data_IF_167731800341
#
_entry.id   IF_167731800341
#
_cell.length_a   1.000
_cell.length_b   1.000
_cell.length_c   1.000
_cell.angle_alpha   90.00
_cell.angle_beta   90.00
_cell.angle_gamma   90.00
#
_symmetry.space_group_name_H-M   'P 1'
#
loop_
_entity.id
_entity.type
_entity.pdbx_description
1 polymer ?
#
# COMPACT_ATOMS: atom_id res chain seq x y z
N UNK A 1 -16.56 -0.63 1.39
CA UNK A 1 -15.56 -1.22 1.52
C UNK A 1 -14.99 -1.88 2.10
N UNK A 2 -13.51 -2.46 1.91
CA UNK A 2 -13.10 -3.30 2.90
C UNK A 2 -11.53 -3.23 2.98
N UNK A 3 -10.89 -3.84 3.95
CA UNK A 3 -9.41 -3.50 4.37
C UNK A 3 -8.91 -5.07 3.91
N UNK A 4 -7.75 -5.53 3.43
CA UNK A 4 -7.64 -6.81 3.02
C UNK A 4 -6.23 -6.59 3.53
N UNK A 5 -5.49 -8.24 3.57
CA UNK A 5 -4.08 -8.78 3.65
C UNK A 5 -3.44 -8.46 2.77
N UNK A 6 -2.47 -7.50 2.63
CA UNK A 6 -1.95 -7.21 1.37
C UNK A 6 0.08 -8.30 1.21
N UNK A 7 0.45 -8.78 2.57
CA UNK A 7 2.06 -8.98 2.77
C UNK A 7 1.98 -10.02 1.85
N UNK A 8 3.48 -9.50 1.58
CA UNK A 8 4.30 -10.56 0.62
C UNK A 8 5.61 -10.95 1.04
N UNK A 9 5.75 -10.87 2.34
CA UNK A 9 6.98 -11.35 3.43
C UNK A 9 6.39 -12.01 4.78
N UNK A 10 7.48 -12.94 5.14
CA UNK A 10 7.48 -13.39 6.23
C UNK A 10 7.20 -11.86 7.39
N UNK A 11 6.46 -12.11 8.51
CA UNK A 11 6.88 -11.05 10.03
C UNK A 11 6.73 -9.54 9.08
N UNK A 12 5.42 -9.38 7.84
CA UNK A 12 5.71 -8.46 7.59
C UNK A 12 3.39 -7.95 7.50
N UNK A 13 3.01 -6.93 7.87
CA UNK A 13 2.15 -6.46 8.01
C UNK A 13 1.51 -5.42 6.71
N UNK A 14 1.18 -5.32 5.55
CA UNK A 14 0.59 -4.52 4.49
C UNK A 14 -0.69 -4.72 4.35
N UNK A 15 -1.30 -3.42 4.97
CA UNK A 15 -2.98 -3.42 4.25
C UNK A 15 -3.07 -2.87 2.69
N UNK A 16 -4.40 -3.40 2.26
CA UNK A 16 -5.05 -2.52 1.06
C UNK A 16 -6.54 -2.02 0.99
N UNK A 17 -6.82 -1.02 0.51
CA UNK A 17 -8.62 -0.97 0.61
C UNK A 17 -8.97 -1.56 -1.13
N UNK A 18 -9.79 -2.21 -0.62
CA UNK A 18 -10.87 -3.01 -1.54
C UNK A 18 -12.64 -2.74 -1.45
N UNK A 19 -13.38 -2.90 -2.57
CA UNK A 19 -14.29 -2.81 -2.75
C UNK A 19 -15.08 -4.18 -3.55
N UNK A 20 -16.18 -4.58 -2.69
CA UNK A 20 -17.05 -5.60 -3.37
C UNK A 20 -17.80 -4.66 -4.73
N UNK A 21 -17.81 -6.09 -5.87
CA UNK A 21 -18.06 -5.57 -6.90
C UNK A 21 -19.62 -5.18 -6.98
N UNK A 22 -20.74 -5.59 -5.45
CA UNK A 22 -21.78 -4.85 -5.56
C UNK A 22 -22.29 -3.85 -4.70
N UNK A 23 -20.65 -3.19 -4.21
CA UNK A 23 -20.54 -1.96 -3.85
C UNK A 23 -22.08 -1.70 -2.38
N UNK A 24 -21.91 -2.69 -2.09
CA UNK A 24 -23.02 -2.68 -0.78
C UNK A 24 -21.99 -3.29 0.82
N UNK A 25 -20.82 -3.39 0.96
CA UNK A 25 -20.35 -3.37 1.88
C UNK A 25 -21.40 -2.27 3.41
N UNK A 26 -20.98 -2.62 3.95
CA UNK A 26 -21.27 -1.72 5.31
C UNK A 26 -20.13 -0.63 5.86
N UNK A 27 -19.03 -0.14 5.27
CA UNK A 27 -18.02 0.84 5.60
C UNK A 27 -17.51 1.10 4.12
N UNK A 28 -16.86 2.31 3.95
CA UNK A 28 -16.42 3.29 2.89
C UNK A 28 -15.31 2.92 3.39
N UNK A 29 -13.79 2.85 2.57
CA UNK A 29 -12.92 2.80 3.07
C UNK A 29 -12.23 3.74 1.68
N UNK A 30 -10.97 4.77 2.33
CA UNK A 30 -9.83 5.35 1.04
C UNK A 30 -8.48 5.32 1.64
N UNK A 31 -7.53 4.95 0.91
CA UNK A 31 -6.47 4.97 1.68
C UNK A 31 -5.83 6.86 1.68
N UNK A 32 -5.11 6.92 2.87
CA UNK A 32 -4.73 8.50 3.21
C UNK A 32 -3.16 7.83 3.39
N UNK A 33 -2.57 8.54 2.17
CA UNK A 33 -0.96 8.63 1.85
C UNK A 33 -0.04 9.64 1.89
N UNK A 34 0.96 9.60 2.14
CA UNK A 34 1.81 10.55 2.17
C UNK A 34 2.75 10.45 0.85
N UNK A 35 2.83 10.75 0.12
CA UNK A 35 4.16 10.62 -1.60
C UNK A 35 5.84 10.79 -0.99
N UNK A 36 6.01 9.79 -0.87
CA UNK A 36 7.97 9.67 -1.09
C UNK A 36 8.58 9.32 -2.40
N UNK A 37 9.77 9.84 -2.54
CA UNK A 37 10.02 9.81 -4.04
C UNK A 37 11.76 9.52 -3.84
N UNK A 38 12.36 9.15 -4.94
CA UNK A 38 13.96 8.90 -5.13
C UNK A 38 14.54 10.20 -3.98
N UNK A 39 14.60 10.93 -3.78
CA UNK A 39 15.11 12.01 -3.14
C UNK A 39 14.95 11.71 -1.67
N UNK A 40 14.09 11.31 -0.70
CA UNK A 40 14.16 10.97 0.61
C UNK A 40 15.17 9.19 0.44
N UNK A 41 15.21 8.83 -0.15
CA UNK A 41 16.56 8.08 -0.30
C UNK A 41 18.14 7.70 -0.98
N UNK A 42 18.06 9.20 -1.46
CA UNK A 42 19.66 9.58 -1.99
C UNK A 42 18.96 8.88 -3.12
N UNK A 43 18.34 8.88 -3.88
CA UNK A 43 18.02 7.99 -5.24
C UNK A 43 18.69 6.43 -5.21
N UNK A 44 18.98 5.71 -3.94
CA UNK A 44 19.49 4.31 -3.83
C UNK A 44 17.83 3.44 -3.54
N UNK A 45 17.78 2.51 -4.72
CA UNK A 45 16.27 1.77 -4.61
C UNK A 45 16.71 0.88 -3.35
N UNK A 46 17.22 0.16 -2.84
CA UNK A 46 17.84 -0.60 -2.12
C UNK A 46 17.34 0.13 -0.46
N UNK A 47 17.70 1.45 -0.52
CA UNK A 47 17.16 2.03 0.91
C UNK A 47 15.80 2.51 0.66
N UNK A 48 15.38 2.56 -0.43
CA UNK A 48 13.55 2.42 -0.83
C UNK A 48 13.03 1.39 -0.09
N UNK A 49 13.47 0.51 -0.46
CA UNK A 49 12.64 -1.21 -0.17
C UNK A 49 13.11 -1.73 0.85
N UNK A 50 14.04 -1.20 1.49
CA UNK A 50 14.92 -0.93 3.26
C UNK A 50 13.59 -0.76 3.90
N UNK A 51 13.06 0.57 3.44
CA UNK A 51 12.47 1.62 4.66
C UNK A 51 11.22 0.62 4.65
N UNK A 52 10.03 0.33 3.23
CA UNK A 52 9.41 -0.06 2.80
C UNK A 52 9.34 -1.32 4.09
N UNK A 53 10.29 -2.45 3.68
CA UNK A 53 10.22 -3.27 4.65
C UNK A 53 10.28 -2.87 5.84
N UNK A 54 10.81 -2.16 6.63
CA UNK A 54 11.24 -1.52 8.09
C UNK A 54 9.56 -1.32 8.43
N UNK A 55 9.00 -0.48 7.66
CA UNK A 55 7.37 -0.21 8.33
C UNK A 55 6.18 -1.47 7.96
N UNK A 56 6.64 -2.20 7.04
CA UNK A 56 5.54 -3.64 7.21
C UNK A 56 6.01 -4.33 8.18
N UNK A 57 7.83 -4.80 8.87
CA UNK A 57 8.00 -5.46 10.01
C UNK A 57 7.73 -4.96 11.24
N UNK A 58 7.46 -3.77 11.42
CA UNK A 58 7.41 -2.55 12.16
C UNK A 58 5.47 -2.75 12.48
N UNK A 59 4.91 -2.38 12.01
CA UNK A 59 3.35 -3.21 11.42
C UNK A 59 3.05 -4.54 12.31
N UNK A 60 3.71 -5.73 11.84
CA UNK A 60 3.69 -6.89 12.18
C UNK A 60 3.77 -6.95 13.84
N UNK A 61 5.04 -6.53 13.81
CA UNK A 61 5.35 -6.36 15.58
C UNK A 61 4.25 -5.57 16.58
N UNK A 62 3.88 -4.36 15.96
CA UNK A 62 2.62 -3.51 16.51
C UNK A 62 1.27 -4.43 16.27
N UNK A 63 1.19 -4.92 15.53
CA UNK A 63 -0.14 -5.98 15.76
C UNK A 63 -0.09 -6.47 17.18
N UNK A 64 1.25 -7.29 17.10
CA UNK A 64 1.39 -8.53 18.49
C UNK A 64 1.69 -9.91 17.64
N UNK A 65 1.99 -9.85 16.41
CA UNK A 65 2.30 -10.86 15.23
C UNK A 65 1.18 -11.22 15.01
N UNK A 66 1.21 -13.13 14.69
CA UNK A 66 0.01 -13.74 14.21
C UNK A 66 -0.55 -12.87 13.23
N UNK A 67 -0.07 -11.70 12.38
CA UNK A 67 -0.57 -11.31 10.90
C UNK A 67 -2.04 -10.11 11.38
N UNK A 68 -2.04 -9.92 12.90
CA UNK A 68 -3.37 -8.71 12.95
C UNK A 68 -2.52 -7.46 12.58
N UNK A 69 -3.51 -6.89 11.98
CA UNK A 69 -3.13 -5.29 11.50
C UNK A 69 -2.88 -4.06 12.73
N UNK A 70 -2.01 -3.77 13.15
CA UNK A 70 -2.25 -2.30 14.57
C UNK A 70 -3.39 -1.43 13.55
N UNK A 71 -4.38 -1.02 14.32
CA UNK A 71 -4.94 0.00 13.73
C UNK A 71 -5.32 1.03 15.36
N UNK A 72 -5.96 2.16 15.04
CA UNK A 72 -6.74 3.29 15.98
C UNK A 72 -7.51 4.00 15.29
N UNK A 73 -8.17 4.64 16.00
CA UNK A 73 -9.34 5.78 15.53
C UNK A 73 -9.12 6.87 15.10
N UNK A 74 -9.34 7.39 14.24
CA UNK A 74 -8.84 8.57 13.73
C UNK A 74 -8.76 10.13 14.65
N UNK A 75 -9.73 9.92 15.42
CA UNK A 75 -9.93 10.77 17.05
C UNK A 75 -8.53 10.38 17.40
N UNK A 76 -8.34 9.24 17.81
CA UNK A 76 -7.03 8.79 18.50
C UNK A 76 -5.28 9.32 17.84
N UNK A 77 -5.43 8.77 16.80
CA UNK A 77 -4.64 9.16 15.81
C UNK A 77 -3.90 11.10 15.52
N UNK A 78 -4.99 11.57 15.71
CA UNK A 78 -5.08 13.52 15.72
C UNK A 78 -4.65 13.56 16.90
N UNK A 79 -4.91 13.00 17.90
CA UNK A 79 -4.57 13.32 19.35
C UNK A 79 -3.40 12.87 19.43
N UNK A 80 -2.93 11.38 19.26
CA UNK A 80 -1.43 11.18 19.18
C UNK A 80 -1.74 10.17 20.57
N UNK A 81 -2.85 9.18 20.53
CA UNK A 81 -3.12 8.45 21.92
C UNK A 81 -2.92 7.11 21.58
N UNK A 82 -2.60 6.28 20.41
CA UNK A 82 -3.04 5.23 20.17
C UNK A 82 -3.70 4.11 20.20
N UNK A 83 -5.31 4.77 20.46
CA UNK A 83 -6.33 4.03 20.72
C UNK A 83 -7.18 3.67 20.08
N UNK A 84 -7.79 2.21 20.10
CA UNK A 84 -8.89 1.88 19.42
C UNK A 84 -10.25 1.54 19.88
N UNK A 85 -10.73 3.04 20.13
CA UNK A 85 -12.22 3.11 20.58
C UNK A 85 -13.04 2.71 19.32
N UNK A 86 -13.42 1.22 19.28
CA UNK A 86 -14.78 0.87 18.17
C UNK A 86 -16.09 1.61 18.46
N UNK A 87 -16.65 3.07 17.58
CA UNK A 87 -17.95 2.97 17.81
C UNK A 87 -19.05 2.21 16.62
N UNK A 88 -19.66 3.27 15.46
CA UNK A 88 -20.16 2.83 14.44
C UNK A 88 -19.96 1.54 13.35
N UNK A 89 -18.38 2.13 13.14
CA UNK A 89 -17.40 1.61 12.21
C UNK A 89 -16.90 0.41 13.07
N UNK A 90 -16.67 -0.98 12.18
CA UNK A 90 -16.17 -1.96 12.77
C UNK A 90 -15.02 -2.03 11.90
N UNK A 91 -13.69 -2.83 12.18
CA UNK A 91 -12.58 -3.25 11.23
C UNK A 91 -13.24 -4.36 10.53
N UNK A 92 -12.73 -4.47 9.16
CA UNK A 92 -12.84 -5.39 8.27
C UNK A 92 -11.55 -6.38 7.75
N UNK A 93 -10.51 -6.19 8.23
CA UNK A 93 -9.62 -6.77 7.90
C UNK A 93 -9.64 -8.03 8.39
N UNK A 94 -9.34 -9.25 7.30
CA UNK A 94 -9.43 -10.24 7.88
C UNK A 94 -9.09 -11.22 8.92
N UNK A 95 -7.93 -10.85 9.53
CA UNK A 95 -7.07 -11.35 10.52
C UNK A 95 -6.83 -10.79 11.65
N UNK A 96 -7.95 -9.57 12.07
CA UNK A 96 -8.18 -8.87 12.58
C UNK A 96 -7.53 -8.19 13.20
N UNK A 97 -7.76 -6.97 13.98
CA UNK A 97 -7.05 -6.25 14.45
C UNK A 97 -6.65 -5.57 15.65
N UNK A 98 -5.18 -5.21 15.98
CA UNK A 98 -4.80 -4.87 17.42
C UNK A 98 -5.03 -2.93 17.90
N UNK A 99 -4.89 -2.80 19.16
CA UNK A 99 -4.97 -1.24 19.35
C UNK A 99 -3.55 -0.67 18.98
N UNK A 100 -3.00 0.01 18.42
CA UNK A 100 -1.27 0.56 18.12
C UNK A 100 -1.43 2.41 17.75
N UNK A 101 -0.10 2.52 18.34
CA UNK A 101 -0.40 3.97 17.85
C UNK A 101 0.78 3.91 16.49
N UNK A 102 -0.13 4.14 15.37
CA UNK A 102 0.25 4.08 14.19
C UNK A 102 1.20 5.65 13.99
N UNK A 103 1.09 6.41 14.77
CA UNK A 103 1.90 7.77 14.10
C UNK A 103 3.34 7.25 14.79
N UNK A 104 3.15 6.54 16.07
CA UNK A 104 4.67 5.93 16.42
C UNK A 104 5.44 5.02 15.34
N UNK A 105 4.84 4.42 14.62
CA UNK A 105 4.90 3.54 13.83
C UNK A 105 6.16 4.30 12.29
N UNK A 106 5.76 5.42 12.50
CA UNK A 106 6.26 6.00 10.85
C UNK A 106 6.93 7.78 11.43
N UNK A 107 7.71 7.53 10.43
CA UNK A 107 8.81 9.03 10.49
C UNK A 107 8.03 10.08 11.22
N UNK A 108 8.55 11.21 11.88
CA UNK A 108 7.65 11.89 12.59
C UNK A 108 7.00 13.29 11.13
N UNK A 109 7.38 13.30 10.00
CA UNK A 109 7.10 14.19 9.33
C UNK A 109 6.27 13.52 8.97
N UNK A 110 6.04 11.80 8.41
CA UNK A 110 5.15 11.50 7.70
C UNK A 110 4.13 11.14 8.61
N UNK A 111 3.93 11.24 9.34
CA UNK A 111 3.00 11.24 10.68
C UNK A 111 2.37 12.81 10.90
N UNK A 112 2.96 13.76 10.78
CA UNK A 112 2.44 15.36 11.13
C UNK A 112 1.74 15.44 9.84
N UNK A 113 2.51 14.69 8.55
CA UNK A 113 1.85 15.27 7.00
C UNK A 113 0.16 14.22 6.89
N UNK A 114 0.44 13.05 7.48
CA UNK A 114 -0.67 12.31 7.55
C UNK A 114 -1.88 13.21 8.03
N UNK A 115 -1.65 13.67 9.71
CA UNK A 115 -2.44 14.13 10.57
C UNK A 115 -2.95 15.51 9.94
N UNK A 116 -2.21 16.35 9.17
CA UNK A 116 -2.76 17.15 8.77
C UNK A 116 -3.46 17.08 7.39
N UNK A 117 -3.42 16.03 6.88
CA UNK A 117 -4.14 15.52 5.11
C UNK A 117 -5.54 15.49 5.88
N UNK A 118 -5.29 14.62 7.04
CA UNK A 118 -6.90 13.81 7.54
C UNK A 118 -7.46 15.15 8.16
N UNK A 119 -6.76 16.27 8.35
CA UNK A 119 -7.62 17.73 9.25
C UNK A 119 -8.06 17.93 7.94
N UNK A 120 -7.45 18.76 6.61
CA UNK A 120 -7.55 19.36 5.62
C UNK A 120 -8.67 18.14 4.58
N UNK A 121 -8.60 17.13 4.48
CA UNK A 121 -9.44 16.34 3.61
C UNK A 121 -10.60 16.58 4.86
N UNK A 122 -10.68 16.27 5.45
CA UNK A 122 -12.30 16.19 6.86
C UNK A 122 -12.97 17.91 6.80
N UNK A 123 -12.41 18.97 6.29
CA UNK A 123 -12.88 20.06 6.06
C UNK A 123 -14.04 19.81 4.94
N UNK A 124 -13.20 19.13 3.93
CA UNK A 124 -14.45 18.56 2.35
C UNK A 124 -14.89 17.44 2.40
N UNK A 125 -14.61 16.96 3.40
CA UNK A 125 -15.72 15.55 3.62
C UNK A 125 -15.60 14.89 5.05
N UNK A 126 -16.65 15.01 5.34
CA UNK A 126 -15.94 15.01 7.03
C UNK A 126 -15.80 13.97 7.50
N UNK A 127 -16.33 12.69 6.89
CA UNK A 127 -16.06 10.99 7.21
C UNK A 127 -14.22 10.92 7.37
N UNK A 128 -14.05 11.97 6.80
CA UNK A 128 -12.17 11.83 7.08
C UNK A 128 -11.57 12.10 8.47
N UNK A 129 -12.61 13.12 9.71
CA UNK A 129 -12.19 13.37 10.21
C UNK A 129 -12.92 12.99 11.62
N UNK A 130 -13.89 11.91 11.25
CA UNK A 130 -15.00 11.34 12.03
C UNK A 130 -14.18 10.50 13.21
N UNK A 131 -14.50 11.01 14.71
CA UNK A 131 -13.72 10.02 15.41
C UNK A 131 -13.34 8.80 15.54
N UNK A 132 -14.36 8.16 15.19
CA UNK A 132 -15.24 6.81 15.32
C UNK A 132 -14.74 6.11 13.64
N UNK A 133 -13.98 6.73 13.12
CA UNK A 133 -13.10 5.67 11.75
C UNK A 133 -12.17 5.40 12.08
N UNK A 134 -11.88 3.96 12.06
CA UNK A 134 -10.77 3.12 12.11
C UNK A 134 -9.44 3.18 10.75
N UNK A 135 -8.88 3.90 11.49
CA UNK A 135 -7.33 3.67 10.67
C UNK A 135 -6.82 2.04 11.00
N UNK A 136 -6.65 1.48 9.89
CA UNK A 136 -5.76 0.09 9.77
C UNK A 136 -4.82 0.13 8.96
N UNK A 137 -3.27 0.44 9.68
CA UNK A 137 -2.34 0.05 8.66
C UNK A 137 -1.24 -1.12 9.21
N UNK A 138 -0.40 -1.11 8.01
CA UNK A 138 0.38 0.30 7.13
C UNK A 138 -0.37 -0.06 5.44
N UNK A 139 -0.47 1.03 5.06
CA UNK A 139 -0.57 0.73 3.10
C UNK A 139 0.45 1.21 2.93
N UNK A 140 1.82 0.34 2.45
CA UNK A 140 3.02 0.85 1.98
C UNK A 140 3.06 0.66 0.70
N UNK A 141 2.24 0.17 -0.23
CA UNK A 141 2.45 -0.92 -1.04
C UNK A 141 1.15 -0.03 -2.38
N UNK A 142 1.41 1.63 -2.53
CA UNK A 142 0.60 2.24 -3.36
C UNK A 142 1.34 2.09 -4.85
N UNK A 143 2.85 2.23 -5.18
CA UNK A 143 3.54 1.80 -6.30
C UNK A 143 4.82 1.36 -6.20
N UNK A 144 5.61 0.62 -7.00
CA UNK A 144 6.75 -0.04 -6.86
C UNK A 144 7.75 1.27 -6.79
N UNK A 145 8.94 1.08 -5.54
CA UNK A 145 9.97 1.52 -4.75
C UNK A 145 10.69 1.90 -6.49
N UNK A 146 10.57 0.43 -6.87
CA UNK A 146 12.11 0.66 -8.14
C UNK A 146 11.24 -0.04 -9.39
N UNK A 147 11.99 0.52 -10.37
CA UNK A 147 11.85 -0.09 -11.75
C UNK A 147 12.67 -0.69 -11.87
N UNK A 148 12.48 -1.92 -13.15
CA UNK A 148 13.04 -2.86 -13.87
C UNK A 148 13.50 -2.15 -15.32
N UNK A 149 14.53 -1.60 -15.72
CA UNK A 149 14.59 -1.07 -16.74
C UNK A 149 14.48 -2.23 -17.77
N UNK A 150 13.76 -1.94 -18.94
CA UNK A 150 13.46 -2.74 -20.09
C UNK A 150 13.25 -1.44 -21.70
N UNK A 151 13.97 -2.42 -22.43
CA UNK A 151 13.45 -1.63 -23.74
C UNK A 151 12.38 -1.37 -24.32
N UNK A 152 12.33 0.04 -25.05
CA UNK A 152 10.97 0.12 -25.06
C UNK A 152 10.34 -0.37 -26.81
N UNK A 153 10.58 -0.78 -27.21
CA UNK A 153 10.11 -1.74 -28.56
C UNK A 153 9.91 -2.73 -28.19
N UNK A 154 11.05 -3.75 -27.57
CA UNK A 154 11.05 -4.86 -27.42
C UNK A 154 10.43 -5.25 -26.05
N UNK A 155 10.63 -4.79 -25.36
CA UNK A 155 10.11 -4.58 -23.82
C UNK A 155 11.15 -5.83 -23.11
N UNK A 156 12.32 -6.38 -23.37
CA UNK A 156 13.02 -7.13 -22.73
C UNK A 156 13.90 -6.16 -21.83
N UNK A 157 14.02 -6.87 -20.60
CA UNK A 157 15.01 -6.43 -19.42
C UNK A 157 16.33 -5.63 -20.09
N UNK A 158 16.60 -4.75 -19.39
CA UNK A 158 18.37 -4.49 -20.75
C UNK A 158 19.46 -5.32 -19.74
N UNK A 159 18.98 -5.67 -18.67
CA UNK A 159 20.08 -6.41 -17.81
C UNK A 159 20.26 -7.75 -17.75
N UNK A 160 18.56 -8.17 -18.43
CA UNK A 160 18.50 -9.60 -18.11
C UNK A 160 17.76 -10.32 -19.74
N UNK A 161 18.07 -10.48 -20.55
CA UNK A 161 17.91 -10.77 -21.59
C UNK A 161 16.92 -12.33 -21.45
N UNK A 162 15.90 -12.27 -21.67
CA UNK A 162 14.82 -13.38 -21.85
C UNK A 162 13.58 -12.87 -20.70
N UNK A 163 14.18 -11.58 -19.87
CA UNK A 163 13.30 -11.81 -18.80
C UNK A 163 12.34 -10.25 -19.62
N UNK A 164 11.10 -10.12 -18.72
CA UNK A 164 9.94 -9.31 -19.46
C UNK A 164 9.23 -8.68 -18.31
N UNK A 165 10.21 -7.55 -17.66
CA UNK A 165 9.55 -7.03 -16.65
C UNK A 165 8.15 -5.97 -16.84
N UNK A 166 6.90 -6.20 -16.20
CA UNK A 166 5.95 -5.94 -16.48
C UNK A 166 4.99 -5.61 -15.56
N UNK A 167 3.70 -4.62 -15.02
CA UNK A 167 3.02 -4.46 -14.30
C UNK A 167 3.16 -3.57 -13.02
N UNK A 168 2.86 -3.37 -12.19
CA UNK A 168 3.00 -2.49 -11.08
C UNK A 168 4.52 -3.20 -10.13
N UNK A 169 4.24 -4.38 -10.13
CA UNK A 169 6.10 -4.78 -9.28
C UNK A 169 7.36 -4.36 -10.23
N UNK A 170 7.02 -4.29 -11.46
CA UNK A 170 7.95 -3.74 -12.25
C UNK A 170 8.32 -2.07 -12.42
N UNK A 171 7.44 -1.56 -11.58
CA UNK A 171 7.60 -0.24 -11.94
C UNK A 171 6.57 0.46 -13.35
N UNK A 172 5.79 -0.41 -13.63
CA UNK A 172 5.26 0.28 -15.48
C UNK A 172 3.90 0.29 -15.11
N UNK A 173 3.25 0.23 -13.93
CA UNK A 173 1.78 0.37 -14.49
C UNK A 173 1.59 0.70 -12.28
N UNK A 174 0.29 1.11 -12.25
CA UNK A 174 0.04 1.86 -10.73
C UNK A 174 -1.59 1.68 -10.89
N UNK A 175 -1.70 0.79 -11.40
CA UNK A 175 -3.57 0.32 -11.25
C UNK A 175 -3.95 -1.13 -12.03
N UNK A 176 -4.62 -1.68 -11.61
CA UNK A 176 -5.05 -2.95 -12.01
C UNK A 176 -5.44 -3.28 -14.09
N UNK A 177 -6.00 -2.03 -14.34
CA UNK A 177 -6.07 -2.35 -15.92
C UNK A 177 -5.29 -1.48 -16.61
N UNK A 178 -3.91 -0.81 -15.97
CA UNK A 178 -2.92 -0.63 -17.02
C UNK A 178 -1.94 -1.88 -16.26
N UNK A 179 -2.37 -2.19 -15.48
CA UNK A 179 -0.89 -3.77 -15.17
C UNK A 179 -1.38 -4.28 -15.72
N UNK A 180 -2.60 -4.89 -16.06
CA UNK A 180 -2.96 -6.02 -17.02
C UNK A 180 -2.96 -5.65 -18.93
N UNK A 181 -2.83 -4.49 -19.07
CA UNK A 181 -2.64 -3.64 -20.01
C UNK A 181 -1.36 -4.27 -20.70
N UNK A 182 -0.34 -3.73 -19.47
CA UNK A 182 1.17 -4.13 -19.88
C UNK A 182 1.50 -4.83 -19.60
N UNK A 183 1.02 -6.05 -19.16
CA UNK A 183 1.47 -7.90 -19.29
C UNK A 183 0.83 -8.43 -20.31
N UNK A 184 -0.17 -7.69 -20.95
CA UNK A 184 -0.92 -8.48 -22.32
C UNK A 184 0.24 -7.80 -23.50
N UNK A 185 0.89 -6.52 -23.33
CA UNK A 185 2.00 -5.78 -24.49
C UNK A 185 3.06 -6.76 -24.23
N UNK A 186 3.70 -6.98 -23.08
CA UNK A 186 4.94 -7.71 -22.74
C UNK A 186 4.88 -9.46 -23.08
N UNK A 187 3.32 -9.93 -22.76
CA UNK A 187 3.18 -11.23 -23.64
C UNK A 187 3.45 -11.15 -25.40
N UNK A 188 2.63 -10.29 -25.59
CA UNK A 188 3.11 -10.13 -27.49
C UNK A 188 4.16 -9.93 -27.55
N UNK A 189 5.20 -8.87 -27.35
CA UNK A 189 6.54 -9.52 -27.48
C UNK A 189 7.34 -10.86 -27.31
N UNK A 190 6.99 -11.11 -25.99
CA UNK A 190 7.03 -12.39 -26.38
C UNK A 190 7.24 -13.12 -27.29
N UNK A 191 5.77 -13.25 -27.95
CA UNK A 191 5.11 -14.02 -28.72
C UNK A 191 5.71 -14.14 -30.24
N UNK A 192 6.32 -12.74 -30.66
CA UNK A 192 6.57 -11.90 -31.57
C UNK A 192 8.13 -12.65 -31.79
N UNK A 193 8.85 -12.66 -30.45
CA UNK A 193 10.13 -13.40 -30.52
C UNK A 193 10.19 -14.89 -30.64
N UNK A 194 9.75 -15.01 -30.00
CA UNK A 194 9.35 -16.70 -30.25
C UNK A 194 8.02 -16.93 -30.64
N UNK A 195 8.14 -17.25 -31.58
CA UNK A 195 6.91 -18.25 -32.10
C UNK A 195 6.90 -19.41 -31.96
N UNK A 196 5.83 -20.34 -31.80
CA UNK A 196 5.25 -21.79 -31.97
C UNK A 196 6.17 -22.41 -33.34
N UNK A 197 6.83 -23.56 -32.88
CA UNK A 197 7.53 -23.73 -34.04
C UNK A 197 6.36 -24.21 -34.81
N UNK A 198 6.02 -24.65 -36.12
CA UNK A 198 5.37 -25.32 -36.78
C UNK A 198 5.39 -26.42 -36.59
#
# INVERSE_FOLDING_TARGET
>A
GSVCAAASEENAVVTNGMSLHARNGKNANAAVVVSVDGRDFDNDPAKAVAFQRQLEQAAYRAGGGGYLAPAETVGSFLAGRGQLELGAVQPTYPRGVTPADLGALLPDELSSALRDGLNSFGRKLAAYRAPDAVLTGLETRTSSPVRLLRDKETLVCEALPGLYPCGEGAGYAGGIMTAAVDGVRCAAALMKRYKPCE
#
